data_IF_388541338916
#
_entry.id   IF_388541338916
#
_cell.length_a   1.000
_cell.length_b   1.000
_cell.length_c   1.000
_cell.angle_alpha   90.00
_cell.angle_beta   90.00
_cell.angle_gamma   90.00
#
_symmetry.space_group_name_H-M   'P 1'
#
loop_
_entity.id
_entity.type
_entity.pdbx_description
1 polymer ?
#
# COMPACT_ATOMS: atom_id res chain seq x y z
N UNK A 1 -1.07 5.51 -8.47
CA UNK A 1 -0.56 5.25 -9.69
C UNK A 1 0.54 6.02 -10.61
N UNK A 2 0.68 7.18 -10.54
CA UNK A 2 1.42 7.65 -10.91
C UNK A 2 2.94 7.58 -10.41
N UNK A 3 3.73 7.17 -9.57
CA UNK A 3 4.81 6.59 -9.41
C UNK A 3 4.73 5.10 -9.89
N UNK A 4 4.14 3.95 -10.07
CA UNK A 4 4.22 3.30 -10.87
C UNK A 4 4.69 3.32 -12.53
N UNK A 5 3.66 4.99 -12.90
CA UNK A 5 3.94 4.67 -14.26
C UNK A 5 5.22 5.54 -14.28
N UNK A 6 5.94 6.24 -13.75
CA UNK A 6 6.85 7.14 -13.95
C UNK A 6 8.47 6.17 -13.17
N UNK A 7 8.12 4.77 -13.27
CA UNK A 7 8.98 3.96 -12.92
C UNK A 7 8.63 2.82 -13.70
N UNK A 8 8.01 2.88 -14.94
CA UNK A 8 8.11 2.25 -16.41
C UNK A 8 7.09 1.09 -16.71
N UNK A 9 6.02 1.07 -15.20
CA UNK A 9 5.06 0.29 -15.62
C UNK A 9 3.81 0.83 -16.53
N UNK A 10 3.69 0.22 -17.37
CA UNK A 10 3.43 0.31 -19.21
C UNK A 10 2.03 -0.90 -18.90
N UNK A 11 2.09 -1.62 -18.24
CA UNK A 11 0.84 -2.53 -17.84
C UNK A 11 -0.44 -2.30 -17.46
N UNK A 12 -1.64 -2.90 -17.81
CA UNK A 12 -2.83 -2.67 -17.55
C UNK A 12 -2.93 -2.97 -15.58
N UNK A 13 -2.79 -1.46 -15.03
CA UNK A 13 -3.00 -1.81 -13.68
C UNK A 13 -4.56 -2.04 -13.23
N UNK A 14 -4.86 -3.33 -12.64
CA UNK A 14 -5.81 -3.60 -11.56
C UNK A 14 -6.06 -3.94 -10.33
N UNK A 15 -6.27 -2.90 -9.87
CA UNK A 15 -6.42 -2.58 -7.69
C UNK A 15 -7.54 -3.98 -7.95
N UNK A 16 -7.16 -4.50 -6.76
CA UNK A 16 -7.89 -5.74 -6.05
C UNK A 16 -7.76 -5.13 -4.67
N UNK A 17 -9.52 -4.57 -4.64
CA UNK A 17 -9.34 -5.12 -2.85
C UNK A 17 -10.56 -5.53 -2.05
N UNK A 18 -10.37 -5.60 -0.96
CA UNK A 18 -11.14 -6.60 -0.16
C UNK A 18 -12.40 -5.58 0.45
N UNK A 19 -13.27 -6.96 0.59
CA UNK A 19 -15.12 -6.17 0.84
C UNK A 19 -15.23 -5.60 2.61
N UNK A 20 -13.75 -5.58 3.08
CA UNK A 20 -13.52 -5.09 4.66
C UNK A 20 -14.47 -3.73 4.64
N UNK A 21 -14.98 -3.42 5.42
CA UNK A 21 -15.73 -2.88 6.74
C UNK A 21 -15.70 -1.17 6.12
N UNK A 22 -13.69 -0.87 5.92
CA UNK A 22 -13.69 0.00 4.89
C UNK A 22 -13.55 0.73 3.88
N UNK A 23 -13.98 -0.54 2.68
CA UNK A 23 -14.03 -0.25 1.25
C UNK A 23 -15.33 -1.03 1.06
N UNK A 24 -16.24 -1.22 1.62
CA UNK A 24 -17.71 -1.68 1.39
C UNK A 24 -18.86 -1.65 2.23
N UNK A 25 -18.40 -1.34 3.83
CA UNK A 25 -19.36 -2.12 4.37
C UNK A 25 -20.42 -0.79 4.71
N UNK A 26 -19.68 0.69 4.94
CA UNK A 26 -20.44 1.43 4.96
C UNK A 26 -20.61 2.64 4.29
N UNK A 27 -20.21 2.75 2.94
CA UNK A 27 -20.32 3.22 2.50
C UNK A 27 -19.95 3.55 0.46
N UNK A 28 -20.71 2.58 -0.13
CA UNK A 28 -21.18 2.35 -1.57
C UNK A 28 -20.81 3.86 -2.41
N UNK A 29 -20.70 4.63 -1.88
CA UNK A 29 -20.72 6.17 -2.83
C UNK A 29 -19.39 6.40 -2.75
N UNK A 30 -19.00 6.05 -1.92
CA UNK A 30 -17.01 6.10 -1.93
C UNK A 30 -16.41 4.71 -2.61
N UNK A 31 -16.93 4.08 -2.93
CA UNK A 31 -16.16 2.98 -4.01
C UNK A 31 -16.99 3.48 -5.24
N UNK A 32 -17.82 3.74 -5.24
CA UNK A 32 -18.01 4.50 -6.85
C UNK A 32 -17.25 5.58 -7.06
N UNK A 33 -17.01 6.37 -6.12
CA UNK A 33 -16.26 7.57 -6.40
C UNK A 33 -14.92 7.10 -6.71
N UNK A 34 -14.29 6.40 -5.87
CA UNK A 34 -12.97 5.80 -6.08
C UNK A 34 -13.28 4.74 -7.38
N UNK A 35 -13.80 4.21 -7.84
CA UNK A 35 -13.90 3.87 -9.32
C UNK A 35 -13.57 4.28 -10.35
N UNK A 36 -14.84 5.30 -10.00
CA UNK A 36 -14.45 6.50 -11.03
C UNK A 36 -13.08 7.52 -11.45
N UNK A 37 -12.27 7.68 -10.57
CA UNK A 37 -11.07 8.08 -10.44
C UNK A 37 -10.20 7.31 -11.00
N UNK A 38 -10.31 6.03 -10.28
CA UNK A 38 -8.81 4.68 -10.84
C UNK A 38 -9.13 4.86 -12.15
N UNK A 39 -10.59 4.79 -12.55
CA UNK A 39 -10.96 4.62 -14.34
C UNK A 39 -10.30 5.89 -14.69
N UNK A 40 -10.73 6.96 -14.72
CA UNK A 40 -9.67 8.27 -15.31
C UNK A 40 -8.44 8.04 -15.40
N UNK A 41 -7.48 7.33 -14.86
CA UNK A 41 -6.07 7.03 -14.80
C UNK A 41 -6.06 5.86 -15.76
N UNK A 42 -7.26 5.37 -16.54
CA UNK A 42 -7.14 3.92 -17.27
C UNK A 42 -6.80 2.76 -16.83
N UNK A 43 -7.08 2.48 -15.41
CA UNK A 43 -6.86 1.62 -14.19
C UNK A 43 -8.24 1.07 -13.96
N UNK A 44 -8.33 0.00 -13.48
CA UNK A 44 -9.30 -1.22 -12.98
C UNK A 44 -9.46 -1.51 -11.64
N UNK A 45 -10.43 -1.13 -11.16
CA UNK A 45 -10.45 -1.70 -9.68
C UNK A 45 -11.95 -3.13 -9.81
N UNK A 46 -11.07 -4.20 -8.52
CA UNK A 46 -12.03 -5.48 -8.37
C UNK A 46 -12.24 -5.34 -7.05
N UNK A 47 -13.59 -5.77 -6.83
CA UNK A 47 -13.83 -6.49 -5.40
C UNK A 47 -13.39 -7.76 -5.12
N UNK A 48 -12.82 -8.50 -4.02
CA UNK A 48 -12.83 -10.08 -4.19
C UNK A 48 -14.31 -10.55 -4.04
N UNK A 49 -14.33 -11.73 -3.85
CA UNK A 49 -15.25 -12.30 -3.71
C UNK A 49 -15.82 -12.31 -2.37
N UNK A 50 -17.13 -12.20 -1.58
CA UNK A 50 -17.21 -12.36 -0.57
C UNK A 50 -17.60 -14.00 0.00
N UNK A 51 -16.29 -14.33 1.02
CA UNK A 51 -16.61 -15.22 1.39
C UNK A 51 -15.07 -15.91 1.23
N UNK A 52 -14.50 -15.87 0.36
CA UNK A 52 -13.27 -16.21 -0.78
C UNK A 52 -11.77 -15.84 0.53
N UNK A 53 -11.38 -15.82 1.48
CA UNK A 53 -10.34 -15.35 2.06
C UNK A 53 -8.89 -16.13 1.41
N UNK A 54 -8.84 -16.80 0.82
CA UNK A 54 -7.89 -17.71 -0.17
C UNK A 54 -7.58 -16.49 -1.19
N UNK A 55 -8.59 -15.65 -1.78
CA UNK A 55 -8.12 -14.61 -2.67
C UNK A 55 -7.37 -13.47 -2.17
N UNK A 56 -6.93 -13.62 -0.85
CA UNK A 56 -6.15 -12.80 0.23
C UNK A 56 -5.14 -13.44 0.61
N UNK A 57 -4.71 -14.41 0.25
CA UNK A 57 -3.17 -14.83 0.99
C UNK A 57 -2.09 -14.34 0.85
N UNK A 58 -2.15 -13.87 -0.23
CA UNK A 58 -0.33 -13.46 -0.46
C UNK A 58 -0.83 -11.96 0.21
N UNK A 59 -1.80 -11.29 0.29
CA UNK A 59 -1.91 -10.13 1.15
C UNK A 59 -1.79 -10.12 2.81
N UNK A 60 -2.71 -11.21 3.15
CA UNK A 60 -2.38 -11.40 4.56
C UNK A 60 -0.58 -11.82 5.33
N UNK A 61 -0.26 -12.71 4.01
CA UNK A 61 0.90 -13.38 4.25
C UNK A 61 1.92 -12.09 4.31
N UNK A 62 2.01 -10.93 3.27
CA UNK A 62 2.88 -9.55 3.23
C UNK A 62 2.65 -9.24 4.71
N UNK A 63 0.87 -8.78 5.21
CA UNK A 63 0.73 -8.16 6.38
C UNK A 63 1.96 -9.11 8.09
N UNK A 64 1.86 -10.02 7.70
CA UNK A 64 2.69 -10.71 8.79
C UNK A 64 3.22 -10.80 8.79
N UNK A 65 4.14 -10.71 7.17
CA UNK A 65 5.85 -10.85 7.18
C UNK A 65 6.20 -8.61 8.02
N UNK A 66 5.28 -8.05 7.51
CA UNK A 66 5.39 -6.59 8.26
C UNK A 66 5.06 -6.91 9.89
N UNK A 67 4.24 -7.31 10.22
CA UNK A 67 4.04 -7.27 11.89
C UNK A 67 5.60 -8.13 12.24
N UNK A 68 5.84 -9.37 11.71
CA UNK A 68 7.13 -10.38 12.35
C UNK A 68 8.20 -9.70 12.15
N UNK A 69 8.60 -9.30 11.02
CA UNK A 69 9.97 -9.01 10.93
C UNK A 69 10.22 -7.36 11.00
N UNK A 70 8.87 -5.96 10.56
CA UNK A 70 9.08 -4.88 10.74
C UNK A 70 8.25 -4.08 12.32
N UNK A 71 7.24 -4.71 12.39
CA UNK A 71 6.62 -3.96 13.93
C UNK A 71 7.04 -4.46 15.07
N UNK A 72 7.11 -6.23 14.96
CA UNK A 72 7.47 -6.84 16.41
C UNK A 72 9.04 -5.97 16.88
N UNK A 73 10.02 -6.14 15.70
CA UNK A 73 11.38 -6.20 15.67
C UNK A 73 11.71 -4.65 16.04
N UNK A 74 10.75 -3.75 15.78
CA UNK A 74 11.45 -2.19 15.34
C UNK A 74 10.05 -1.02 16.59
N UNK A 75 9.25 -1.81 16.72
CA UNK A 75 8.21 -0.67 17.14
C UNK A 75 8.84 -0.10 18.21
N UNK A 76 9.21 -1.04 19.44
CA UNK A 76 9.98 -0.32 20.50
C UNK A 76 10.73 0.67 20.80
N UNK A 77 11.36 0.84 19.03
CA UNK A 77 13.06 2.18 19.02
C UNK A 77 11.90 3.10 17.74
N UNK A 78 11.02 3.51 18.14
CA UNK A 78 10.83 4.05 17.31
C UNK A 78 10.32 5.98 18.04
N UNK A 79 11.19 6.90 17.88
CA UNK A 79 11.54 7.78 18.94
C UNK A 79 11.04 9.10 17.75
N UNK A 80 10.29 9.36 16.91
CA UNK A 80 9.86 10.17 16.60
C UNK A 80 9.65 9.43 14.95
N UNK A 81 8.27 10.22 14.17
CA UNK A 81 7.99 9.83 12.92
C UNK A 81 8.99 9.64 11.52
N UNK A 82 9.63 10.81 11.86
CA UNK A 82 10.93 10.65 11.09
C UNK A 82 12.16 9.35 11.22
N UNK A 83 12.18 9.06 12.36
CA UNK A 83 12.92 7.57 12.63
C UNK A 83 12.36 6.52 12.09
N UNK A 84 10.80 6.43 12.30
CA UNK A 84 9.65 5.45 11.48
C UNK A 84 9.78 5.45 10.24
N UNK A 85 9.98 6.75 9.39
CA UNK A 85 10.28 6.48 7.87
C UNK A 85 11.30 6.30 7.24
N UNK A 86 12.58 6.84 8.19
CA UNK A 86 13.48 6.06 8.33
C UNK A 86 14.04 4.42 7.77
N UNK A 87 13.40 3.80 9.29
CA UNK A 87 13.50 2.48 9.40
C UNK A 87 12.33 1.52 8.47
N UNK A 88 11.22 2.44 7.79
CA UNK A 88 10.66 1.77 7.13
C UNK A 88 11.04 1.77 5.91
N UNK A 89 11.88 3.06 5.37
CA UNK A 89 12.41 2.69 4.35
C UNK A 89 13.54 1.86 3.81
N UNK A 90 14.51 2.07 5.19
CA UNK A 90 15.48 0.35 5.15
C UNK A 90 14.72 -1.01 5.56
N UNK A 91 13.70 -1.25 5.98
CA UNK A 91 12.70 -2.36 5.73
C UNK A 91 12.09 -2.81 4.41
N UNK A 92 12.17 -1.72 3.85
CA UNK A 92 11.23 -1.61 2.00
C UNK A 92 12.45 -1.66 1.29
N UNK A 93 14.20 -1.26 1.51
CA UNK A 93 14.88 -1.67 0.60
C UNK A 93 15.74 -3.04 1.28
N UNK A 94 15.46 -3.50 2.39
CA UNK A 94 15.78 -4.75 2.82
C UNK A 94 15.01 -5.64 1.89
N UNK A 95 13.92 -5.94 2.01
CA UNK A 95 12.92 -6.29 1.49
C UNK A 95 12.65 -6.83 0.33
N UNK A 96 12.97 -5.45 -0.97
CA UNK A 96 12.95 -5.99 -1.96
C UNK A 96 14.67 -6.16 -2.66
N UNK A 97 15.14 -5.62 -1.93
CA UNK A 97 16.62 -6.62 -2.31
C UNK A 97 17.89 -7.32 -2.01
N UNK A 98 17.67 -7.77 -0.51
CA UNK A 98 18.10 -8.47 0.03
C UNK A 98 17.09 -10.26 0.81
N UNK A 99 16.09 -9.30 1.01
CA UNK A 99 15.61 -10.68 1.74
C UNK A 99 14.75 -11.65 0.35
N UNK A 100 15.70 -12.81 1.03
CA UNK A 100 15.06 -13.79 -0.35
C UNK A 100 13.63 -14.44 0.26
N UNK A 101 13.00 -15.25 -0.92
CA UNK A 101 11.81 -15.50 -1.26
C UNK A 101 11.85 -17.02 -1.20
N UNK A 102 11.37 -18.02 0.12
CA UNK A 102 11.50 -19.28 -0.96
C UNK A 102 10.40 -19.94 -2.11
N UNK A 103 10.00 -18.77 -1.91
CA UNK A 103 8.36 -18.67 -3.56
C UNK A 103 8.70 -18.13 -4.04
N UNK A 104 10.20 -17.94 -4.50
CA UNK A 104 10.36 -16.67 -5.63
C UNK A 104 12.02 -18.02 -5.83
N UNK A 105 11.84 -19.09 -5.75
CA UNK A 105 13.07 -19.72 -5.43
C UNK A 105 14.83 -19.43 -5.18
N UNK A 106 13.76 -18.66 -3.95
CA UNK A 106 15.44 -17.85 -3.30
C UNK A 106 15.86 -16.42 -3.99
N UNK A 107 15.51 -16.40 -4.82
CA UNK A 107 15.42 -14.82 -5.15
C UNK A 107 14.22 -13.81 -4.32
N UNK A 108 15.27 -12.57 -4.56
CA UNK A 108 14.73 -11.19 -4.11
C UNK A 108 13.14 -10.54 -4.55
N UNK A 109 12.60 -10.11 -3.70
CA UNK A 109 11.24 -9.43 -4.91
C UNK A 109 11.84 -8.21 -6.29
N UNK A 110 12.89 -8.12 -5.92
CA UNK A 110 12.94 -6.96 -6.67
C UNK A 110 13.99 -8.08 -8.19
N UNK A 111 14.81 -8.87 -7.55
CA UNK A 111 15.53 -9.91 -9.26
C UNK A 111 14.52 -10.37 -9.48
N UNK A 112 13.35 -11.23 -9.04
CA UNK A 112 12.57 -11.35 -9.68
C UNK A 112 11.64 -10.80 -10.53
N UNK A 113 11.20 -9.86 -10.20
CA UNK A 113 10.54 -8.45 -11.07
C UNK A 113 11.62 -8.12 -12.46
N UNK A 114 12.29 -8.18 -11.90
CA UNK A 114 13.21 -7.31 -13.15
C UNK A 114 13.79 -8.70 -13.92
N UNK A 115 14.09 -10.23 -13.75
CA UNK A 115 13.76 -11.23 -14.59
C UNK A 115 12.96 -11.30 -15.59
N UNK A 116 11.39 -10.68 -15.16
CA UNK A 116 10.27 -10.63 -15.69
C UNK A 116 10.24 -9.55 -16.72
N UNK A 117 10.24 -8.25 -15.79
CA UNK A 117 10.30 -7.24 -16.69
C UNK A 117 11.89 -6.68 -16.69
N UNK A 118 12.29 -6.82 -17.81
CA UNK A 118 13.86 -6.31 -17.98
C UNK A 118 14.11 -4.79 -18.20
N UNK A 119 13.18 -4.18 -18.41
CA UNK A 119 13.16 -2.51 -18.88
C UNK A 119 12.94 -2.10 -17.98
N UNK A 120 11.90 -2.44 -16.61
CA UNK A 120 11.65 -1.88 -15.37
C UNK A 120 12.40 -1.00 -14.57
N UNK A 121 11.91 0.24 -14.44
CA UNK A 121 13.06 1.38 -13.66
C UNK A 121 13.54 0.81 -12.64
N UNK A 122 14.87 0.72 -12.50
CA UNK A 122 15.41 0.18 -10.94
C UNK A 122 14.69 0.66 -9.76
N UNK A 123 14.50 2.14 -9.61
CA UNK A 123 13.62 2.92 -9.06
C UNK A 123 12.77 2.13 -8.24
N UNK A 124 11.72 1.55 -8.70
CA UNK A 124 10.70 0.70 -8.53
C UNK A 124 11.02 -0.06 -7.18
N UNK A 125 12.02 -0.36 -6.66
CA UNK A 125 12.70 -1.08 -5.56
C UNK A 125 12.97 -0.41 -4.05
N UNK A 126 12.90 1.38 -4.90
CA UNK A 126 12.63 2.19 -3.96
C UNK A 126 11.84 2.59 -3.45
N UNK A 127 10.88 2.40 -2.83
CA UNK A 127 9.50 2.94 -2.55
C UNK A 127 9.75 3.33 -1.27
N UNK A 128 9.34 5.12 -1.51
CA UNK A 128 9.30 5.93 -0.36
C UNK A 128 8.23 6.22 0.49
N UNK A 129 7.96 5.78 1.79
CA UNK A 129 7.18 5.61 2.43
C UNK A 129 7.09 6.79 3.26
N UNK A 130 5.47 7.09 3.42
CA UNK A 130 5.13 8.09 4.05
C UNK A 130 3.66 8.37 5.11
N UNK A 131 3.00 9.22 5.72
CA UNK A 131 2.38 9.36 6.67
C UNK A 131 1.15 9.41 6.25
N UNK A 132 0.19 8.63 5.68
CA UNK A 132 -1.33 8.64 5.07
C UNK A 132 -2.01 9.80 5.93
N UNK A 133 -1.97 10.11 7.13
CA UNK A 133 -2.32 11.25 7.71
C UNK A 133 -2.27 12.71 7.23
N UNK A 134 -0.73 12.72 7.21
CA UNK A 134 -0.27 13.57 6.03
C UNK A 134 -1.31 14.30 4.90
N UNK A 135 -1.28 13.26 4.51
CA UNK A 135 -1.68 13.17 2.93
C UNK A 135 -2.97 13.49 3.02
N UNK A 136 -4.16 12.98 3.61
CA UNK A 136 -5.11 12.97 4.34
C UNK A 136 -5.56 14.25 4.06
N UNK A 137 -4.69 14.77 4.99
CA UNK A 137 -5.58 16.73 5.50
C UNK A 137 -5.38 17.10 4.57
N UNK A 138 -4.11 16.94 3.15
CA UNK A 138 -3.84 17.61 1.91
C UNK A 138 -4.51 17.60 0.67
N UNK A 139 -5.43 16.32 1.23
CA UNK A 139 -6.57 16.28 0.05
C UNK A 139 -8.16 16.20 0.36
N UNK A 140 -8.18 17.61 1.24
CA UNK A 140 -9.28 18.05 1.73
C UNK A 140 -10.69 17.32 1.89
N UNK A 141 -11.52 17.52 1.72
CA UNK A 141 -13.18 16.53 2.14
C UNK A 141 -13.07 15.35 1.47
N UNK A 142 -12.03 14.65 0.64
CA UNK A 142 -11.75 13.69 -0.01
C UNK A 142 -10.69 12.32 0.38
N UNK A 143 -10.34 12.85 2.01
CA UNK A 143 -9.81 12.34 2.64
C UNK A 143 -10.81 11.31 3.46
N UNK A 144 -10.60 10.04 2.95
CA UNK A 144 -11.65 8.97 3.72
C UNK A 144 -11.94 8.80 4.86
N UNK A 145 -11.28 9.59 6.52
CA UNK A 145 -10.50 9.07 6.92
C UNK A 145 -11.75 10.51 7.98
N UNK A 146 -13.12 9.68 8.36
CA UNK A 146 -14.08 10.23 9.27
C UNK A 146 -13.62 10.12 10.83
N UNK A 147 -12.13 9.71 11.14
CA UNK A 147 -12.06 10.05 12.37
C UNK A 147 -11.71 11.59 13.33
N UNK A 148 -11.52 12.11 12.06
CA UNK A 148 -10.99 13.82 12.70
C UNK A 148 -12.23 14.73 12.95
N UNK A 149 -13.42 13.89 11.88
CA UNK A 149 -14.77 14.76 11.93
C UNK A 149 -15.54 14.83 13.04
N UNK A 150 -14.52 14.46 14.04
CA UNK A 150 -15.71 14.07 15.63
C UNK A 150 -15.38 15.12 16.90
N UNK A 151 -14.17 15.33 16.09
CA UNK A 151 -13.24 16.65 17.14
C UNK A 151 -13.50 18.13 16.52
N UNK A 152 -15.09 18.43 16.40
CA UNK A 152 -14.99 19.68 16.34
C UNK A 152 -15.20 20.19 17.75
N UNK A 153 -13.69 21.18 17.85
CA UNK A 153 -13.43 21.34 19.18
C UNK A 153 -14.57 23.13 19.27
N UNK A 154 -15.45 22.47 19.54
CA UNK A 154 -16.34 23.45 19.97
C UNK A 154 -15.73 24.92 21.26
N UNK A 155 -15.67 25.76 20.31
CA UNK A 155 -15.18 27.14 20.98
C UNK A 155 -16.41 27.84 21.33
N UNK A 156 -16.71 27.90 22.55
CA UNK A 156 -17.29 28.71 23.92
C UNK A 156 -16.53 29.48 24.11
#
# INVERSE_FOLDING_TARGET
ISWLRSNGVTAKIVFIVDNGEEFGGKSWMKIRDLRKLISGFGCRMIQNHKGHPEENAHLERSHRTDDDEFYKLRSLRFDSEQHLLDEALHFIYYYNNVREHSSLDYSTPFAHLKQQYPDINDNIRFFQPFILDDVSVKLGPWSGYNLLAQHQIIFF
#
